data_IF_579891869466
#
_entry.id   IF_579891869466
#
_cell.length_a   1.000
_cell.length_b   1.000
_cell.length_c   1.000
_cell.angle_alpha   90.00
_cell.angle_beta   90.00
_cell.angle_gamma   90.00
#
_symmetry.space_group_name_H-M   'P 1'
#
loop_
_entity.id
_entity.type
_entity.pdbx_description
1 polymer ?
#
# COMPACT_ATOMS: atom_id res chain seq x y z
N UNK A 1 -4.28 7.27 32.32
CA UNK A 1 -5.04 6.98 31.42
C UNK A 1 -5.12 6.30 29.96
N UNK A 2 -4.78 5.15 30.06
CA UNK A 2 -4.66 4.44 28.82
C UNK A 2 -5.93 4.46 28.11
N UNK A 3 -5.12 5.41 26.74
CA UNK A 3 -5.59 5.31 25.63
C UNK A 3 -6.04 3.72 25.22
N UNK A 4 -7.39 3.62 24.93
CA UNK A 4 -8.03 2.24 24.93
C UNK A 4 -7.67 1.70 23.69
N UNK A 5 -6.87 1.52 22.77
CA UNK A 5 -6.24 1.07 21.47
C UNK A 5 -7.39 -0.24 21.17
N UNK A 6 -8.58 -0.33 20.06
CA UNK A 6 -8.88 -1.48 19.65
C UNK A 6 -7.78 -2.19 18.94
N UNK A 7 -7.17 -3.09 19.41
CA UNK A 7 -6.18 -4.36 18.72
C UNK A 7 -7.50 -5.06 18.25
N UNK A 8 -7.34 -5.90 17.00
CA UNK A 8 -7.86 -7.36 16.44
C UNK A 8 -6.84 -8.04 16.05
N UNK A 9 -7.83 -9.62 16.25
CA UNK A 9 -7.10 -10.41 16.12
C UNK A 9 -7.04 -10.45 14.52
N UNK A 10 -5.88 -11.46 14.05
CA UNK A 10 -5.22 -11.55 12.93
C UNK A 10 -6.09 -12.38 12.21
N UNK A 11 -6.18 -13.51 13.07
CA UNK A 11 -6.89 -14.47 12.84
C UNK A 11 -8.66 -14.22 12.23
N UNK A 12 -9.43 -13.94 13.29
CA UNK A 12 -10.96 -13.40 12.96
C UNK A 12 -11.53 -12.36 13.22
N UNK A 13 -10.56 -11.33 13.08
CA UNK A 13 -10.61 -9.64 13.27
C UNK A 13 -11.88 -9.32 14.41
N UNK A 14 -11.54 -10.13 15.15
CA UNK A 14 -12.08 -9.48 16.46
C UNK A 14 -11.56 -8.76 17.22
N UNK A 15 -12.11 -7.61 17.80
CA UNK A 15 -11.51 -6.95 18.84
C UNK A 15 -11.33 -7.38 19.82
N UNK A 16 -9.54 -6.80 20.19
CA UNK A 16 -9.13 -7.36 21.52
C UNK A 16 -8.69 -6.41 22.23
N UNK A 17 -8.94 -6.19 23.49
CA UNK A 17 -8.67 -4.83 24.50
C UNK A 17 -7.21 -5.02 24.62
N UNK A 18 -5.80 -6.18 24.37
CA UNK A 18 -4.61 -6.65 24.81
C UNK A 18 -4.50 -7.65 23.99
N UNK A 19 -2.87 -7.23 23.21
CA UNK A 19 -2.32 -8.38 22.82
C UNK A 19 -1.15 -9.05 23.27
N UNK A 20 -1.05 -8.92 24.48
CA UNK A 20 0.13 -9.59 25.32
C UNK A 20 -0.34 -9.39 27.04
N UNK A 21 -0.17 -10.12 27.86
CA UNK A 21 -0.04 -10.01 29.72
C UNK A 21 1.58 -10.12 29.35
N UNK A 22 2.07 -8.86 30.24
CA UNK A 22 3.19 -8.49 30.81
C UNK A 22 3.22 -8.67 32.43
N UNK A 23 3.75 -9.98 32.35
CA UNK A 23 4.09 -10.49 33.48
C UNK A 23 4.74 -9.64 34.90
N UNK A 24 6.45 -9.47 33.66
CA UNK A 24 7.28 -8.59 34.41
C UNK A 24 7.79 -7.62 33.08
N UNK A 25 9.17 -6.91 33.77
CA UNK A 25 9.49 -5.42 32.52
C UNK A 25 10.07 -6.64 31.46
N UNK A 26 10.60 -8.02 31.29
CA UNK A 26 11.20 -8.73 30.52
C UNK A 26 10.21 -9.41 29.61
N UNK A 27 9.28 -10.25 30.68
CA UNK A 27 8.68 -11.52 30.45
C UNK A 27 6.96 -10.82 29.81
N UNK A 28 6.85 -11.50 28.55
CA UNK A 28 5.37 -11.29 28.05
C UNK A 28 4.71 -12.47 27.46
N UNK A 29 3.44 -12.54 27.79
CA UNK A 29 2.84 -13.68 26.95
C UNK A 29 1.88 -13.27 26.34
N UNK A 30 2.04 -13.79 25.00
CA UNK A 30 0.70 -13.88 23.92
C UNK A 30 -0.67 -13.82 24.65
N UNK A 31 -1.45 -13.38 24.09
CA UNK A 31 -3.11 -13.56 24.76
C UNK A 31 -3.55 -14.02 23.70
N UNK A 32 -4.64 -14.86 24.03
CA UNK A 32 -5.33 -16.02 23.44
C UNK A 32 -6.63 -14.89 22.81
N UNK A 33 -7.69 -15.13 21.73
CA UNK A 33 -8.36 -14.54 20.93
C UNK A 33 -9.60 -15.00 22.13
N UNK A 34 -10.65 -14.59 22.57
CA UNK A 34 -11.79 -15.20 23.15
C UNK A 34 -12.78 -15.49 22.29
N UNK A 35 -12.80 -15.24 20.39
CA UNK A 35 -13.62 -15.72 19.88
C UNK A 35 -13.36 -17.25 18.98
N UNK A 36 -11.55 -17.02 18.98
CA UNK A 36 -11.32 -18.57 18.05
C UNK A 36 -10.21 -19.17 18.32
N UNK A 37 -9.99 -18.45 20.33
CA UNK A 37 -9.09 -19.60 20.64
C UNK A 37 -7.45 -19.72 20.38
N UNK A 38 -7.36 -19.27 18.83
CA UNK A 38 -6.08 -18.79 18.25
C UNK A 38 -5.14 -17.45 19.25
N UNK A 39 -3.57 -17.50 19.06
CA UNK A 39 -3.00 -16.55 19.68
C UNK A 39 -3.55 -15.10 19.06
N UNK A 40 -3.76 -13.96 19.38
CA UNK A 40 -4.25 -12.72 19.03
C UNK A 40 -3.21 -12.36 17.85
N UNK A 41 -2.25 -12.59 18.13
CA UNK A 41 -1.04 -11.80 17.20
C UNK A 41 0.22 -12.41 17.58
N UNK A 42 0.76 -12.88 16.71
CA UNK A 42 1.87 -13.70 16.29
C UNK A 42 3.33 -12.72 16.55
N UNK A 43 3.02 -11.87 15.75
CA UNK A 43 3.78 -11.14 14.79
C UNK A 43 4.38 -9.98 16.25
N UNK A 44 4.12 -9.65 17.24
CA UNK A 44 4.62 -8.97 18.09
C UNK A 44 6.06 -9.62 19.05
N UNK A 45 6.30 -10.98 18.24
CA UNK A 45 7.38 -11.22 19.45
C UNK A 45 8.36 -11.08 17.84
N UNK A 46 7.95 -11.34 16.42
CA UNK A 46 8.97 -11.25 15.35
C UNK A 46 9.55 -9.97 15.14
N UNK A 47 10.72 -10.07 14.62
CA UNK A 47 11.56 -8.84 14.27
C UNK A 47 10.97 -8.23 12.73
N UNK A 48 10.87 -6.89 12.83
CA UNK A 48 10.59 -6.94 11.39
C UNK A 48 10.82 -7.29 10.28
N UNK A 49 11.94 -7.64 10.25
CA UNK A 49 11.96 -8.48 8.79
C UNK A 49 11.22 -9.60 8.65
N UNK A 50 10.95 -10.28 9.42
CA UNK A 50 10.25 -11.84 9.40
C UNK A 50 8.55 -11.04 9.10
N UNK A 51 8.03 -9.87 9.50
CA UNK A 51 7.30 -9.47 9.17
C UNK A 51 6.91 -8.53 7.44
N UNK A 52 8.41 -8.38 7.00
CA UNK A 52 8.07 -7.55 6.30
C UNK A 52 8.78 -8.72 5.02
N UNK A 53 8.94 -9.73 5.27
CA UNK A 53 9.02 -11.20 4.15
C UNK A 53 7.99 -11.40 3.71
N UNK A 54 6.74 -12.21 5.06
CA UNK A 54 5.49 -12.61 5.18
C UNK A 54 4.49 -11.61 4.37
N UNK A 55 4.96 -9.58 4.30
CA UNK A 55 3.71 -9.09 3.48
C UNK A 55 4.58 -9.30 2.04
N UNK A 56 5.79 -9.30 1.32
CA UNK A 56 6.54 -9.70 0.28
C UNK A 56 5.58 -10.82 -0.17
N UNK A 57 5.29 -12.32 0.44
CA UNK A 57 4.83 -13.20 0.19
C UNK A 57 3.03 -13.08 -0.21
N UNK A 58 2.77 -11.86 0.46
CA UNK A 58 0.77 -11.38 -0.03
C UNK A 58 0.59 -12.24 1.52
N UNK A 59 1.20 -12.58 2.76
CA UNK A 59 0.43 -13.22 3.48
C UNK A 59 -0.78 -12.35 4.48
N UNK A 60 -1.84 -13.06 4.03
CA UNK A 60 -3.13 -12.41 4.94
C UNK A 60 -2.44 -11.85 6.23
N UNK A 61 -2.52 -12.12 7.03
CA UNK A 61 -2.26 -11.87 8.64
C UNK A 61 -1.51 -11.15 9.24
N UNK A 62 0.01 -10.75 8.17
CA UNK A 62 1.10 -9.83 8.25
C UNK A 62 0.45 -8.37 7.85
N UNK A 63 -0.50 -8.38 6.90
CA UNK A 63 -1.51 -7.09 6.15
C UNK A 63 -2.61 -6.83 8.10
N UNK A 64 -2.68 -7.67 8.61
CA UNK A 64 -4.00 -7.21 9.62
C UNK A 64 -2.83 -6.96 10.99
N UNK A 65 -2.19 -7.37 10.68
CA UNK A 65 -0.68 -7.02 12.12
C UNK A 65 -0.51 -5.54 11.74
N UNK A 66 -0.36 -5.39 10.68
CA UNK A 66 0.22 -4.21 10.03
C UNK A 66 -0.19 -2.75 10.03
N UNK A 67 -1.67 -3.39 9.81
CA UNK A 67 -3.08 -2.07 10.14
C UNK A 67 -3.70 -2.17 11.14
N UNK A 68 -3.35 -3.21 12.12
CA UNK A 68 -4.20 -2.53 13.20
C UNK A 68 -3.44 -2.78 14.65
N UNK A 69 -2.69 -3.70 14.65
CA UNK A 69 -2.22 -4.30 15.76
C UNK A 69 -0.26 -3.08 16.07
N UNK A 70 0.00 -2.40 14.63
CA UNK A 70 1.64 -1.82 14.97
C UNK A 70 1.28 -0.62 15.00
N UNK A 71 2.00 0.11 16.00
CA UNK A 71 2.07 1.60 16.24
C UNK A 71 2.37 2.59 14.72
N UNK A 72 1.62 3.36 14.66
CA UNK A 72 0.97 4.34 13.92
C UNK A 72 2.58 5.03 13.48
N UNK A 73 3.86 4.69 12.98
CA UNK A 73 4.69 5.05 12.74
C UNK A 73 4.87 6.68 11.90
N UNK A 74 5.53 7.40 11.52
CA UNK A 74 5.87 8.24 10.22
C UNK A 74 5.34 8.01 8.75
N UNK A 75 4.21 7.28 8.61
CA UNK A 75 3.52 6.77 7.59
C UNK A 75 3.76 8.01 6.11
N UNK A 76 3.80 9.29 6.72
CA UNK A 76 4.13 10.44 5.29
C UNK A 76 5.51 9.98 5.09
N UNK A 77 6.89 9.45 5.99
CA UNK A 77 7.79 9.19 5.08
C UNK A 77 7.75 8.10 3.86
N UNK A 78 6.80 7.30 4.42
CA UNK A 78 6.76 5.88 3.42
C UNK A 78 6.25 6.08 2.13
N UNK A 79 4.86 6.93 2.41
CA UNK A 79 4.31 7.45 1.62
C UNK A 79 4.78 8.50 0.24
N UNK A 80 5.83 9.31 0.96
CA UNK A 80 6.98 9.85 0.09
C UNK A 80 7.90 8.91 -0.66
N UNK A 81 8.63 7.96 -0.10
CA UNK A 81 9.81 7.30 -0.79
C UNK A 81 8.51 6.35 -1.94
N UNK A 82 7.53 5.54 -1.88
CA UNK A 82 6.83 4.89 -2.45
C UNK A 82 6.03 5.75 -3.21
N UNK A 83 5.77 7.24 -3.22
CA UNK A 83 5.30 8.00 -4.65
C UNK A 83 6.62 8.17 -5.55
N UNK A 84 7.70 8.59 -4.98
CA UNK A 84 9.21 8.87 -5.79
C UNK A 84 9.59 7.85 -6.56
N UNK A 85 8.90 6.59 -5.92
CA UNK A 85 9.50 5.00 -6.76
C UNK A 85 8.47 5.13 -7.45
N UNK A 86 7.61 5.58 -7.78
CA UNK A 86 6.33 5.09 -8.45
C UNK A 86 6.54 6.03 -9.67
N UNK A 87 6.85 7.28 -9.42
CA UNK A 87 7.15 8.61 -10.18
C UNK A 87 8.32 8.15 -11.19
N UNK A 88 9.59 8.02 -10.37
CA UNK A 88 10.86 7.24 -10.74
C UNK A 88 10.20 6.13 -11.91
N UNK A 89 9.42 5.49 -11.84
CA UNK A 89 9.02 4.25 -12.79
C UNK A 89 8.36 4.94 -14.08
N UNK A 90 7.76 5.60 -13.69
CA UNK A 90 6.91 6.51 -14.84
C UNK A 90 8.20 6.90 -15.93
N UNK A 91 8.65 7.99 -14.88
CA UNK A 91 10.01 8.59 -15.71
C UNK A 91 10.64 7.82 -16.63
N UNK A 92 11.62 6.87 -15.81
CA UNK A 92 12.37 5.91 -16.74
C UNK A 92 11.77 5.38 -17.82
N UNK A 93 10.31 4.87 -17.89
CA UNK A 93 9.69 4.29 -19.25
C UNK A 93 9.61 5.79 -20.21
N UNK A 94 9.38 6.59 -19.49
CA UNK A 94 9.19 7.69 -20.60
C UNK A 94 10.52 8.41 -21.17
N UNK A 95 11.44 8.27 -20.44
CA UNK A 95 13.02 8.16 -21.11
C UNK A 95 13.14 7.32 -22.11
N UNK A 96 13.04 6.64 -21.54
CA UNK A 96 13.37 5.45 -22.79
C UNK A 96 12.73 5.50 -24.35
N UNK A 97 11.65 6.04 -24.26
CA UNK A 97 10.96 5.98 -25.74
C UNK A 97 11.22 7.51 -26.06
N UNK A 98 12.18 8.50 -25.19
CA UNK A 98 12.45 9.70 -25.70
C UNK A 98 14.07 9.30 -26.17
N UNK A 99 14.63 8.95 -26.93
CA UNK A 99 15.69 8.77 -27.38
C UNK A 99 16.94 10.28 -27.75
N UNK A 100 15.88 11.23 -27.86
CA UNK A 100 16.70 12.31 -28.31
C UNK A 100 16.42 13.39 -26.85
N UNK A 101 16.13 13.50 -25.93
CA UNK A 101 15.73 13.95 -24.86
C UNK A 101 17.49 14.80 -24.67
N UNK A 102 17.88 15.38 -25.44
CA UNK A 102 19.62 16.53 -25.39
C UNK A 102 19.40 17.34 -24.15
N UNK A 103 18.37 17.53 -23.66
CA UNK A 103 18.55 19.07 -22.62
C UNK A 103 17.99 18.42 -21.09
N UNK A 104 18.87 18.65 -20.35
CA UNK A 104 18.85 18.36 -19.06
C UNK A 104 17.50 19.06 -18.65
N UNK A 105 17.25 20.28 -18.56
CA UNK A 105 15.55 21.04 -18.39
C UNK A 105 14.37 19.72 -18.62
N UNK A 106 14.56 18.84 -19.88
CA UNK A 106 13.34 18.22 -20.40
C UNK A 106 13.51 17.20 -19.82
N UNK A 107 14.46 16.67 -18.89
CA UNK A 107 14.23 15.42 -18.42
C UNK A 107 13.82 15.90 -17.06
N UNK A 108 14.00 17.20 -16.44
CA UNK A 108 13.54 17.69 -14.99
C UNK A 108 12.07 17.61 -15.38
N UNK A 109 11.92 17.75 -16.18
CA UNK A 109 10.47 18.70 -16.52
C UNK A 109 9.54 17.35 -17.00
N UNK A 110 9.91 16.07 -17.43
CA UNK A 110 9.13 14.71 -17.61
C UNK A 110 9.36 14.53 -16.27
N UNK A 111 10.14 14.62 -15.30
CA UNK A 111 10.02 14.05 -13.77
C UNK A 111 8.99 15.06 -13.40
N UNK A 112 8.83 15.50 -13.28
CA UNK A 112 8.31 16.67 -12.57
C UNK A 112 6.47 16.38 -12.83
N UNK A 113 6.05 16.12 -14.11
CA UNK A 113 4.94 15.30 -14.71
C UNK A 113 4.67 14.22 -14.00
N UNK A 114 6.05 13.08 -14.58
CA UNK A 114 5.42 11.34 -13.56
C UNK A 114 5.35 11.69 -12.24
N UNK A 115 5.72 12.60 -11.43
CA UNK A 115 5.31 12.95 -10.13
C UNK A 115 3.80 13.29 -9.96
N UNK A 116 3.47 14.62 -10.69
CA UNK A 116 1.97 14.94 -10.41
C UNK A 116 1.27 13.70 -10.64
N UNK A 117 1.24 12.87 -11.64
CA UNK A 117 0.77 12.03 -12.18
C UNK A 117 0.70 10.88 -11.52
N UNK A 118 2.12 10.35 -10.43
CA UNK A 118 1.74 9.46 -9.42
C UNK A 118 0.80 9.73 -8.15
N UNK A 119 0.64 11.17 -8.01
CA UNK A 119 0.70 12.00 -6.67
C UNK A 119 -1.04 11.96 -6.95
N UNK A 120 -1.32 11.70 -7.71
CA UNK A 120 -2.52 12.26 -8.74
C UNK A 120 -3.48 10.58 -8.36
N UNK A 121 -2.64 9.82 -9.36
CA UNK A 121 -3.09 8.15 -8.90
C UNK A 121 -3.52 7.59 -7.44
N UNK A 122 -2.23 8.23 -6.55
CA UNK A 122 -2.23 7.65 -5.02
C UNK A 122 -3.65 8.24 -4.52
N UNK A 123 -4.05 9.78 -4.60
CA UNK A 123 -4.67 10.60 -4.20
C UNK A 123 -6.64 9.93 -4.81
N UNK A 124 -6.51 9.52 -6.20
CA UNK A 124 -7.73 9.42 -6.56
C UNK A 124 -8.05 7.53 -5.64
N UNK A 125 -7.11 7.08 -5.95
CA UNK A 125 -7.34 5.48 -5.42
C UNK A 125 -7.83 5.68 -3.61
N UNK A 126 -6.75 6.54 -3.12
CA UNK A 126 -7.26 6.74 -1.89
C UNK A 126 -8.70 7.40 -1.24
N UNK A 127 -9.01 7.72 -2.23
CA UNK A 127 -10.29 8.91 -2.29
C UNK A 127 -11.39 7.87 -2.60
N UNK A 128 -10.96 7.08 -3.44
CA UNK A 128 -12.44 5.80 -4.18
C UNK A 128 -12.34 4.78 -2.48
N UNK A 129 -11.25 4.47 -2.20
CA UNK A 129 -11.28 3.51 -0.72
C UNK A 129 -12.16 3.92 0.02
N UNK A 130 -11.69 5.20 0.57
CA UNK A 130 -12.59 6.50 1.08
C UNK A 130 -14.40 6.17 1.02
N UNK A 131 -14.90 6.38 -0.35
CA UNK A 131 -16.03 6.20 -0.58
C UNK A 131 -16.55 4.98 -0.51
N UNK A 132 -16.03 4.26 -0.47
CA UNK A 132 -16.17 2.61 -0.16
C UNK A 132 -16.53 2.32 1.00
N UNK A 133 -15.60 2.66 2.02
CA UNK A 133 -15.62 3.21 3.48
C UNK A 133 -16.89 3.51 3.96
N UNK A 134 -16.95 4.63 3.41
CA UNK A 134 -18.13 5.32 4.04
C UNK A 134 -19.61 4.66 3.00
N UNK A 135 -19.64 3.66 2.14
CA UNK A 135 -20.63 3.30 2.11
C UNK A 135 -21.00 1.93 3.43
N UNK A 136 -19.68 1.90 3.82
CA UNK A 136 -20.00 0.48 5.34
C UNK A 136 -20.15 1.07 6.06
N UNK A 137 -20.48 -0.01 6.85
CA UNK A 137 -21.31 0.23 8.17
C UNK A 137 -20.53 0.39 9.58
N UNK A 138 -19.51 0.59 9.13
CA UNK A 138 -18.87 1.49 10.24
C UNK A 138 -17.40 2.43 9.50
N UNK A 139 -17.55 3.59 9.33
CA UNK A 139 -16.77 4.00 8.70
C UNK A 139 -15.84 4.74 9.76
N UNK A 140 -14.90 4.14 8.97
CA UNK A 140 -13.37 4.68 9.63
C UNK A 140 -12.56 6.24 9.58
N UNK A 141 -11.62 6.53 10.46
CA UNK A 141 -10.85 7.78 9.82
C UNK A 141 -10.15 7.57 8.85
N UNK A 142 -10.33 9.28 7.79
CA UNK A 142 -9.41 8.92 6.33
C UNK A 142 -8.35 8.74 6.91
N UNK A 143 -7.70 9.20 7.87
CA UNK A 143 -6.11 8.85 7.97
C UNK A 143 -5.98 7.56 7.86
N UNK A 144 -6.91 6.54 8.90
CA UNK A 144 -6.28 5.12 8.95
C UNK A 144 -6.80 4.78 7.43
N UNK A 145 -7.58 5.10 6.84
CA UNK A 145 -8.06 4.34 4.96
C UNK A 145 -6.47 4.74 4.03
N UNK A 146 -5.92 6.24 4.71
CA UNK A 146 -4.61 6.77 3.80
C UNK A 146 -3.58 5.93 4.33
N UNK A 147 -3.41 5.70 5.76
CA UNK A 147 -2.60 4.40 6.03
C UNK A 147 -2.52 3.19 5.69
N UNK A 148 -3.46 2.80 5.12
CA UNK A 148 -3.68 1.34 4.81
C UNK A 148 -3.62 1.53 3.00
N UNK A 149 -4.11 2.30 2.34
CA UNK A 149 -3.77 2.20 1.30
C UNK A 149 -2.56 2.55 0.44
N UNK A 150 -1.48 3.39 1.57
CA UNK A 150 -0.12 3.24 1.54
C UNK A 150 0.97 2.48 1.48
N UNK A 151 0.04 1.49 2.58
CA UNK A 151 1.07 0.37 2.64
C UNK A 151 0.46 -0.70 1.40
N UNK A 152 -0.30 -0.96 0.48
CA UNK A 152 -0.48 -1.41 -0.47
C UNK A 152 0.57 -0.98 -1.87
N UNK A 153 0.96 0.22 -1.65
CA UNK A 153 1.86 0.45 -2.63
C UNK A 153 3.58 0.02 -2.30
N UNK A 154 3.70 -0.80 -1.02
CA UNK A 154 5.30 -1.14 -0.94
C UNK A 154 5.86 -1.48 -1.99
N UNK A 155 4.87 -2.11 -2.90
CA UNK A 155 5.61 -2.79 -3.91
C UNK A 155 6.86 -2.38 -5.16
N UNK A 156 6.22 -0.71 -4.94
CA UNK A 156 6.89 0.41 -5.84
C UNK A 156 8.74 0.45 -5.57
N UNK A 157 8.94 0.03 -4.24
CA UNK A 157 10.22 0.15 -4.05
C UNK A 157 11.04 -1.05 -5.14
N UNK A 158 10.27 -1.92 -5.66
CA UNK A 158 11.15 -3.15 -6.01
C UNK A 158 11.86 -2.15 -7.71
N UNK A 159 11.24 -1.34 -7.85
CA UNK A 159 11.99 -0.39 -9.17
C UNK A 159 13.31 0.04 -8.46
N UNK A 160 14.06 0.18 -7.22
CA UNK A 160 14.98 0.19 -7.35
C UNK A 160 16.11 -0.70 -7.60
N UNK A 161 15.35 -2.08 -7.35
CA UNK A 161 16.04 -3.21 -7.98
C UNK A 161 16.01 -3.23 -8.94
N UNK A 162 15.17 -3.22 -9.91
CA UNK A 162 14.94 -2.85 -11.09
C UNK A 162 16.30 -2.33 -12.10
N UNK A 163 16.76 -1.29 -11.27
CA UNK A 163 17.38 -0.23 -12.05
C UNK A 163 18.58 -1.02 -11.77
N UNK A 164 19.09 -1.72 -10.38
CA UNK A 164 20.39 -1.99 -10.02
C UNK A 164 20.63 -3.12 -10.76
N UNK A 165 19.63 -4.12 -11.58
CA UNK A 165 20.06 -5.48 -12.06
C UNK A 165 19.77 -4.75 -13.72
N UNK A 166 19.49 -3.74 -14.13
CA UNK A 166 19.32 -3.20 -15.14
C UNK A 166 17.56 -4.07 -16.35
N UNK A 167 16.99 -4.40 -15.23
CA UNK A 167 15.41 -4.70 -15.27
C UNK A 167 14.51 -4.21 -16.02
N UNK A 168 14.94 -2.72 -15.97
CA UNK A 168 13.79 -1.50 -16.27
C UNK A 168 12.62 -2.16 -17.32
N UNK A 169 13.34 -2.40 -18.59
CA UNK A 169 13.41 -2.35 -20.06
C UNK A 169 12.69 -3.62 -20.02
N UNK A 170 12.66 -4.93 -19.08
CA UNK A 170 12.24 -6.35 -19.62
C UNK A 170 10.76 -6.20 -19.84
N UNK A 171 9.89 -6.64 -20.09
CA UNK A 171 8.55 -6.88 -20.15
C UNK A 171 7.56 -7.87 -19.04
N UNK A 172 9.12 -9.08 -19.25
CA UNK A 172 8.40 -9.92 -17.68
C UNK A 172 8.39 -8.98 -16.20
N UNK A 173 9.63 -8.34 -16.31
CA UNK A 173 9.87 -7.59 -14.84
C UNK A 173 8.92 -6.84 -14.51
N UNK A 174 8.22 -5.85 -15.63
CA UNK A 174 7.13 -4.78 -15.48
C UNK A 174 5.86 -5.15 -15.56
N UNK A 175 5.58 -6.61 -15.97
CA UNK A 175 3.94 -7.29 -15.40
C UNK A 175 4.26 -7.95 -14.33
N UNK A 176 5.51 -8.26 -13.49
CA UNK A 176 5.77 -8.89 -12.53
C UNK A 176 5.44 -8.13 -11.60
N UNK A 177 5.87 -6.95 -11.47
CA UNK A 177 6.35 -5.76 -10.42
C UNK A 177 4.41 -5.18 -10.75
N UNK A 178 3.76 -4.88 -11.60
CA UNK A 178 2.21 -4.58 -11.36
C UNK A 178 1.35 -5.80 -11.06
N UNK A 179 0.98 -6.84 -11.56
CA UNK A 179 0.73 -8.06 -10.90
C UNK A 179 0.94 -8.02 -8.69
N UNK A 180 2.21 -8.05 -8.63
CA UNK A 180 2.59 -7.53 -6.87
C UNK A 180 1.92 -6.57 -6.65
N UNK A 181 2.23 -5.64 -7.27
CA UNK A 181 1.13 -4.45 -6.86
C UNK A 181 -0.21 -4.69 -6.66
N UNK A 182 -0.69 -5.05 -7.55
CA UNK A 182 -2.53 -5.06 -7.87
C UNK A 182 -2.67 -6.52 -6.66
N UNK A 183 -1.87 -7.50 -6.81
CA UNK A 183 -2.25 -8.35 -5.19
C UNK A 183 -1.77 -7.77 -3.90
N UNK A 184 -0.95 -6.95 -3.62
CA UNK A 184 -1.03 -6.22 -2.64
C UNK A 184 -2.16 -5.27 -2.36
N UNK A 185 -2.40 -4.17 -3.00
CA UNK A 185 -3.86 -4.05 -2.91
C UNK A 185 -4.73 -4.74 -2.97
N UNK A 186 -5.80 -5.79 -3.12
CA UNK A 186 -6.10 -6.88 -3.36
C UNK A 186 -6.12 -7.28 -1.03
N UNK A 187 -5.03 -7.54 -0.87
CA UNK A 187 -4.83 -7.88 0.45
C UNK A 187 -4.84 -6.68 1.46
N UNK A 188 -4.68 -5.78 1.14
CA UNK A 188 -5.70 -4.64 1.55
C UNK A 188 -6.65 -4.27 2.10
N UNK A 189 -7.39 -3.81 1.03
CA UNK A 189 -8.83 -4.17 0.70
C UNK A 189 -9.59 -5.25 1.10
N UNK A 190 -8.83 -6.87 1.30
CA UNK A 190 -9.65 -7.65 2.32
C UNK A 190 -9.40 -7.50 4.02
N UNK A 191 -8.37 -6.66 4.29
CA UNK A 191 -7.87 -6.82 5.33
C UNK A 191 -8.64 -5.50 6.12
N UNK A 192 -8.87 -4.61 4.88
CA UNK A 192 -10.23 -3.52 4.82
C UNK A 192 -11.63 -3.79 5.27
N UNK A 193 -11.93 -4.58 4.39
CA UNK A 193 -13.09 -5.04 4.02
C UNK A 193 -13.70 -6.77 4.73
N UNK A 194 -13.24 -7.25 5.76
CA UNK A 194 -13.58 -8.90 6.07
C UNK A 194 -14.95 -9.23 5.24
N UNK A 195 -15.95 -8.16 5.61
CA UNK A 195 -17.79 -8.30 4.96
C UNK A 195 -17.71 -8.41 3.46
N UNK A 196 -17.05 -7.91 2.62
CA UNK A 196 -17.38 -7.81 1.81
C UNK A 196 -16.93 -9.61 1.12
N UNK A 197 -17.24 -10.09 0.27
CA UNK A 197 -17.20 -11.40 -0.74
C UNK A 197 -15.29 -10.90 -1.69
N UNK A 198 -15.02 -12.21 -1.80
CA UNK A 198 -13.45 -12.41 -2.28
C UNK A 198 -13.70 -11.52 -3.48
N UNK A 199 -14.53 -11.71 -4.78
CA UNK A 199 -14.99 -11.37 -5.77
C UNK A 199 -14.97 -10.08 -5.45
N UNK A 200 -16.25 -9.36 -4.60
CA UNK A 200 -16.45 -8.07 -4.69
C UNK A 200 -14.98 -7.40 -4.15
N UNK A 201 -14.32 -7.76 -3.46
CA UNK A 201 -13.27 -6.84 -2.87
C UNK A 201 -12.08 -6.83 -4.20
N UNK A 202 -11.91 -7.46 -5.16
CA UNK A 202 -10.80 -7.65 -6.13
C UNK A 202 -11.48 -6.92 -7.18
N UNK A 203 -12.98 -6.97 -7.80
CA UNK A 203 -13.72 -5.85 -8.42
C UNK A 203 -13.55 -4.59 -7.77
N UNK A 204 -13.35 -4.10 -6.65
CA UNK A 204 -13.17 -2.89 -6.05
C UNK A 204 -11.94 -2.31 -6.31
N UNK A 205 -11.08 -3.03 -5.91
CA UNK A 205 -9.41 -3.10 -6.23
C UNK A 205 -9.53 -2.78 -7.83
N UNK A 206 -10.03 -3.46 -8.61
CA UNK A 206 -9.58 -3.01 -10.22
C UNK A 206 -10.45 -1.86 -10.51
N UNK A 207 -11.82 -1.89 -10.13
CA UNK A 207 -12.36 -0.03 -10.43
C UNK A 207 -11.42 0.51 -9.87
N UNK A 208 -11.06 0.56 -8.98
CA UNK A 208 -10.20 1.73 -7.97
C UNK A 208 -8.80 2.40 -8.75
N UNK A 209 -8.58 1.00 -8.98
CA UNK A 209 -6.79 0.86 -9.73
C UNK A 209 -6.93 1.78 -11.31
N UNK A 210 -8.09 1.14 -12.12
CA UNK A 210 -8.82 1.19 -13.43
C UNK A 210 -8.66 3.15 -13.46
N UNK A 211 -9.66 3.57 -12.48
CA UNK A 211 -10.00 4.67 -12.64
C UNK A 211 -9.01 6.07 -12.44
N UNK A 212 -8.29 5.48 -11.37
CA UNK A 212 -6.84 5.93 -10.40
C UNK A 212 -5.91 5.99 -12.15
N UNK A 213 -5.32 5.11 -12.61
CA UNK A 213 -4.71 5.16 -13.93
C UNK A 213 -5.01 5.98 -15.24
N UNK A 214 -6.41 5.63 -15.20
CA UNK A 214 -7.52 6.59 -16.10
C UNK A 214 -7.27 8.21 -16.11
N UNK A 215 -7.61 8.52 -14.80
CA UNK A 215 -7.79 9.85 -14.40
C UNK A 215 -5.71 10.45 -14.10
N UNK A 216 -4.56 9.47 -13.70
CA UNK A 216 -3.41 9.50 -14.53
C UNK A 216 -2.89 10.24 -15.67
N UNK A 217 -3.61 9.38 -16.80
CA UNK A 217 -3.30 9.35 -18.18
C UNK A 217 -4.17 11.21 -18.70
N UNK A 218 -5.02 11.05 -18.26
CA UNK A 218 -5.58 12.32 -18.40
C UNK A 218 -4.88 13.31 -18.00
N UNK A 219 -4.26 13.16 -16.65
CA UNK A 219 -3.47 14.00 -16.55
C UNK A 219 -1.92 14.52 -17.50
N UNK A 220 -1.25 13.42 -17.81
CA UNK A 220 -0.30 13.10 -18.81
C UNK A 220 -0.65 13.90 -20.55
N UNK A 221 -1.96 13.13 -20.34
CA UNK A 221 -3.12 14.37 -21.61
C UNK A 221 -2.83 15.66 -21.73
N UNK A 222 -3.35 16.58 -20.58
CA UNK A 222 -3.14 17.63 -20.43
C UNK A 222 -2.19 18.55 -20.78
N UNK A 223 -1.29 18.01 -19.74
CA UNK A 223 0.42 18.74 -20.16
C UNK A 223 0.93 18.23 -21.43
N UNK A 224 0.50 17.39 -21.86
CA UNK A 224 0.82 17.05 -23.43
C UNK A 224 0.72 18.13 -24.56
N UNK A 225 -1.07 18.24 -23.98
CA UNK A 225 -1.26 19.75 -24.79
C UNK A 225 -0.70 20.95 -24.51
N UNK A 226 -0.32 21.42 -22.90
CA UNK A 226 0.42 22.48 -22.87
C UNK A 226 1.58 22.93 -23.84
N UNK A 227 2.01 21.42 -23.44
CA UNK A 227 3.89 21.77 -24.03
C UNK A 227 3.58 21.72 -26.06
N UNK A 228 2.71 21.51 -26.50
CA UNK A 228 2.02 21.62 -27.97
C UNK A 228 1.97 22.48 -28.60
#
# INVERSE_FOLDING_TARGET
MTDKREYVCIHCMHPCSELYYKFSSEVIRLKECENCGEIVDKYIEYDSVLIVIDLIIHYSMAYKHFLYNVEKGNFLRLAIIFCFCEAYDKWITERASLLDAKKVYDLEWIFYKSLIQSSTEFVVFTFITWLVDRISSKPRSVRFIAESTIIGYYGNVAVVLSIIFRLSNEFSYRFGTQVFLLISHIQVQRALFPKFGFVTNILIVLVAMGISSYTGDLVKIFFKSIDS
#
